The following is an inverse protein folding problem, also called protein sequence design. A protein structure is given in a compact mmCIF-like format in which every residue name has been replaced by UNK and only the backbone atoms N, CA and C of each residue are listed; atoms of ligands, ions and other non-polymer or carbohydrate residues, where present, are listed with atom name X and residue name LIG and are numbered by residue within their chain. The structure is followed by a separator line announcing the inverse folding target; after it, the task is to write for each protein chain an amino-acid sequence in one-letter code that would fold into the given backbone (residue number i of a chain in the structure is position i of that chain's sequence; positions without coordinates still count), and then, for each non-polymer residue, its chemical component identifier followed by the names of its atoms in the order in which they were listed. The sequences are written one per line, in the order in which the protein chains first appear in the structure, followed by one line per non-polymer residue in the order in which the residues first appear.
data_IF_463886660704
#
_entry.id   IF_463886660704
#
_cell.length_a   1.000
_cell.length_b   1.000
_cell.length_c   1.000
_cell.angle_alpha   90.00
_cell.angle_beta   90.00
_cell.angle_gamma   90.00
#
_symmetry.space_group_name_H-M   'P 1'
#
loop_
_entity.id
_entity.type
_entity.pdbx_description
1 polymer ?
#
# COMPACT_ATOMS: atom_id res chain seq x y z
N UNK A 1 7.32 -7.75 6.41
CA UNK A 1 6.18 -6.79 5.83
C UNK A 1 5.25 -6.49 6.90
N UNK A 2 4.19 -5.44 7.37
CA UNK A 2 3.37 -5.16 8.15
C UNK A 2 2.36 -4.66 7.43
N UNK A 3 0.99 -4.79 8.14
CA UNK A 3 -0.34 -4.45 7.62
C UNK A 3 -0.48 -2.71 7.95
N UNK A 4 -0.48 -1.98 7.23
CA UNK A 4 -0.91 -0.64 7.06
C UNK A 4 -2.25 -0.17 7.42
N UNK A 5 -3.11 0.17 8.73
CA UNK A 5 -4.33 0.53 9.08
C UNK A 5 -4.30 1.62 9.88
N UNK A 6 -3.23 2.70 9.78
CA UNK A 6 -3.82 4.11 9.77
C UNK A 6 -4.66 4.80 9.25
N UNK A 7 -5.38 5.59 10.00
CA UNK A 7 -6.31 6.30 9.37
C UNK A 7 -6.24 7.26 8.86
N UNK A 8 -4.81 7.89 8.88
CA UNK A 8 -3.89 9.03 8.28
C UNK A 8 -2.60 8.46 7.36
N UNK A 9 -2.86 8.84 6.22
CA UNK A 9 -1.68 8.15 5.32
C UNK A 9 -0.43 9.12 5.71
N UNK A 10 0.45 7.98 5.93
CA UNK A 10 1.91 8.60 6.00
C UNK A 10 2.74 8.81 5.28
N UNK A 11 3.25 9.97 5.01
CA UNK A 11 3.89 11.00 3.14
C UNK A 11 4.71 9.70 2.98
N UNK A 12 5.62 8.96 3.52
CA UNK A 12 6.06 8.13 2.73
C UNK A 12 5.24 7.00 2.22
N UNK A 13 3.95 6.91 2.88
CA UNK A 13 3.35 5.69 2.15
C UNK A 13 2.40 6.28 1.17
N UNK A 14 2.39 7.42 1.48
CA UNK A 14 1.65 8.56 0.05
C UNK A 14 2.63 8.55 -1.18
N UNK A 15 4.02 9.14 -0.86
CA UNK A 15 4.46 9.36 -1.84
C UNK A 15 4.64 7.96 -2.40
N UNK A 16 4.81 6.25 -2.20
CA UNK A 16 4.95 4.90 -2.28
C UNK A 16 3.94 4.80 -3.56
N UNK A 17 2.62 5.09 -2.92
CA UNK A 17 1.63 5.32 -3.99
C UNK A 17 1.46 6.10 -4.84
N UNK A 18 1.86 7.06 -4.95
CA UNK A 18 2.00 7.97 -6.09
C UNK A 18 2.59 7.26 -7.10
N UNK A 19 3.41 6.29 -7.21
CA UNK A 19 4.21 5.84 -8.27
C UNK A 19 3.25 4.38 -8.82
N UNK A 20 2.65 4.34 -7.82
CA UNK A 20 1.28 3.18 -8.45
C UNK A 20 -0.12 3.90 -8.96
N UNK A 21 -0.41 5.27 -8.67
CA UNK A 21 -1.79 5.92 -8.69
C UNK A 21 -1.66 7.33 -8.70
N UNK A 22 -2.45 7.99 -9.70
CA UNK A 22 -2.35 9.84 -9.53
C UNK A 22 -3.49 9.51 -8.84
N UNK A 23 -4.05 8.80 -8.07
CA UNK A 23 -5.59 8.85 -7.15
C UNK A 23 -4.88 8.63 -5.42
N UNK A 24 -3.90 8.63 -5.34
CA UNK A 24 -3.89 8.12 -4.19
C UNK A 24 -4.69 8.22 -2.85
N UNK A 25 -4.81 9.33 -2.76
CA UNK A 25 -5.82 9.85 -1.45
C UNK A 25 -7.65 9.14 -1.02
N UNK A 26 -7.61 8.70 -2.95
CA UNK A 26 -8.99 7.55 -2.89
C UNK A 26 -9.20 6.25 -2.72
N UNK A 27 -7.55 5.92 -3.38
CA UNK A 27 -6.95 4.34 -3.69
C UNK A 27 -6.94 4.13 -2.22
N UNK A 28 -5.91 5.31 -1.00
CA UNK A 28 -5.51 4.89 0.72
C UNK A 28 -7.09 4.45 1.34
N UNK A 29 -7.79 5.26 1.11
CA UNK A 29 -9.13 5.20 1.81
C UNK A 29 -9.79 4.23 1.47
N UNK A 30 -9.77 3.43 0.15
CA UNK A 30 -10.57 1.97 -0.02
C UNK A 30 -9.60 0.69 1.02
N UNK A 31 -8.27 0.78 0.91
CA UNK A 31 -7.17 0.15 1.92
C UNK A 31 -7.82 0.02 3.63
N UNK A 32 -8.47 1.76 3.78
CA UNK A 32 -8.98 1.83 5.32
C UNK A 32 -10.35 1.51 5.44
N UNK A 33 -11.28 1.54 4.46
CA UNK A 33 -12.81 1.43 4.80
C UNK A 33 -13.19 0.17 4.21
N UNK A 34 -12.17 -0.46 3.47
CA UNK A 34 -13.06 -1.52 2.73
C UNK A 34 -12.34 -3.01 3.48
N UNK A 35 -13.02 -4.16 3.74
CA UNK A 35 -12.29 -5.01 4.76
C UNK A 35 -11.63 -6.09 3.32
N UNK A 36 -11.88 -6.20 2.23
CA UNK A 36 -11.52 -6.99 1.16
C UNK A 36 -10.13 -6.61 0.70
N UNK A 37 -9.85 -5.21 1.25
CA UNK A 37 -8.67 -4.21 0.57
C UNK A 37 -7.83 -4.21 1.85
N UNK A 38 -6.39 -4.84 2.10
CA UNK A 38 -5.32 -5.01 2.49
C UNK A 38 -3.92 -4.15 2.21
N UNK A 39 -3.15 -2.90 2.70
CA UNK A 39 -1.74 -2.87 2.47
C UNK A 39 -0.88 -3.15 3.25
N UNK A 40 -0.04 -3.29 2.97
CA UNK A 40 1.03 -4.25 3.33
C UNK A 40 2.55 -3.16 3.01
N UNK A 41 3.10 -2.66 4.10
CA UNK A 41 4.30 -2.03 4.11
C UNK A 41 5.76 -2.74 4.12
N UNK A 42 6.56 -2.68 3.36
CA UNK A 42 7.88 -3.62 3.95
C UNK A 42 9.02 -2.50 4.53
N UNK A 43 9.51 -2.43 5.21
CA UNK A 43 10.27 -1.85 6.55
C UNK A 43 11.86 -2.45 6.30
N UNK A 44 12.87 -1.57 6.64
CA UNK A 44 14.26 -1.73 6.20
C UNK A 44 14.65 -0.78 7.71
N UNK A 45 14.98 -1.06 8.63
CA UNK A 45 15.42 -0.10 9.85
C UNK A 45 14.28 1.28 10.52
N UNK A 46 12.96 0.41 10.28
CA UNK A 46 12.14 1.17 10.50
C UNK A 46 11.52 2.25 9.63
N UNK A 47 11.91 2.54 8.04
CA UNK A 47 11.85 2.94 7.19
C UNK A 47 10.79 2.08 6.06
N UNK A 48 9.91 2.73 5.85
CA UNK A 48 9.19 2.18 4.59
C UNK A 48 9.93 2.19 3.50
N UNK A 49 10.08 1.23 2.62
CA UNK A 49 10.56 0.84 1.48
C UNK A 49 9.93 0.60 0.27
N UNK A 50 8.46 0.36 0.45
CA UNK A 50 8.03 -0.43 -0.34
C UNK A 50 6.58 -0.61 0.25
N UNK A 51 5.68 -0.51 -0.85
CA UNK A 51 4.19 -0.92 -0.01
C UNK A 51 3.81 -2.01 -1.29
N UNK A 52 3.09 -2.63 -0.84
CA UNK A 52 1.65 -3.58 -1.90
C UNK A 52 0.33 -3.52 -1.31
N UNK A 53 -0.60 -3.36 -2.45
CA UNK A 53 -2.11 -3.41 -2.29
C UNK A 53 -2.67 -4.80 -2.83
N UNK A 54 -3.25 -5.40 -1.86
CA UNK A 54 -4.29 -6.42 -1.96
C UNK A 54 -5.80 -6.38 -2.16
N UNK A 55 -5.87 -6.42 -3.17
CA UNK A 55 -7.84 -7.15 -3.42
C UNK A 55 -8.00 -8.23 -3.50
N UNK A 56 -8.84 -8.71 -2.41
CA UNK A 56 -9.86 -9.57 -2.41
C UNK A 56 -10.81 -9.72 -3.79
N UNK A 57 -10.77 -10.62 -4.32
CA UNK A 57 -11.84 -10.03 -5.42
C UNK A 57 -13.06 -11.22 -4.85
N UNK A 58 -12.24 -12.68 -4.24
CA UNK A 58 -13.58 -13.58 -3.93
C UNK A 58 -12.72 -14.74 -2.70
N UNK A 59 -13.21 -15.23 -2.37
CA UNK A 59 -12.34 -16.55 -1.68
C UNK A 59 -11.74 -17.51 -2.56
N UNK A 60 -11.52 -17.39 -3.78
CA UNK A 60 -10.47 -18.14 -4.53
C UNK A 60 -9.71 -17.11 -5.24
N UNK A 61 -10.05 -16.19 -5.61
CA UNK A 61 -9.41 -14.83 -6.17
C UNK A 61 -8.27 -13.69 -5.73
N UNK A 62 -7.38 -13.53 -5.77
CA UNK A 62 -6.62 -12.22 -5.02
C UNK A 62 -6.09 -11.82 -6.31
N UNK A 63 -6.21 -10.26 -6.25
CA UNK A 63 -5.41 -9.24 -7.50
C UNK A 63 -4.67 -8.69 -6.73
N UNK A 64 -3.42 -8.66 -7.12
CA UNK A 64 -2.02 -7.98 -6.98
C UNK A 64 -2.37 -6.80 -7.85
N UNK A 65 -1.80 -5.55 -6.76
CA UNK A 65 -1.65 -4.71 -6.86
C UNK A 65 0.01 -3.99 -7.26
N UNK A 66 -0.25 -3.09 -8.08
CA UNK A 66 1.58 -3.53 -8.87
C UNK A 66 2.21 -2.77 -7.59
N UNK A 67 3.39 -3.47 -7.08
CA UNK A 67 5.00 -3.14 -6.49
C UNK A 67 5.12 -1.95 -6.70
N UNK A 68 5.20 -1.10 -5.65
CA UNK A 68 6.24 0.48 -5.54
C UNK A 68 7.30 0.43 -4.74
N UNK A 69 8.48 0.71 -5.63
CA UNK A 69 9.65 0.64 -4.30
C UNK A 69 10.37 2.21 -4.12
N UNK A 70 10.72 2.82 -2.99
CA UNK A 70 11.85 3.71 -2.97
C UNK A 70 13.04 3.64 -4.17
N UNK A 71 13.34 4.42 -5.35
CA UNK A 71 15.07 4.34 -5.76
C UNK A 71 16.28 4.56 -4.95
N UNK A 72 15.89 4.87 -3.85
CA UNK A 72 17.44 5.69 -3.21
C UNK A 72 17.82 4.69 -1.94
N UNK A 73 17.31 3.70 -2.30
CA UNK A 73 17.93 2.45 -1.14
C UNK A 73 18.20 1.20 -1.83
N UNK A 74 19.63 1.49 -2.28
CA UNK A 74 20.26 0.88 -3.24
C UNK A 74 21.82 0.29 -2.22
#
# INVERSE_FOLDING_TARGET
MKVIQSKTIQPEVKTLLFYATKKVDSEYRLYIECPERMLYGYFIEENIVGCIGIAKIDQKQCELKPYCRIPSLS
#
